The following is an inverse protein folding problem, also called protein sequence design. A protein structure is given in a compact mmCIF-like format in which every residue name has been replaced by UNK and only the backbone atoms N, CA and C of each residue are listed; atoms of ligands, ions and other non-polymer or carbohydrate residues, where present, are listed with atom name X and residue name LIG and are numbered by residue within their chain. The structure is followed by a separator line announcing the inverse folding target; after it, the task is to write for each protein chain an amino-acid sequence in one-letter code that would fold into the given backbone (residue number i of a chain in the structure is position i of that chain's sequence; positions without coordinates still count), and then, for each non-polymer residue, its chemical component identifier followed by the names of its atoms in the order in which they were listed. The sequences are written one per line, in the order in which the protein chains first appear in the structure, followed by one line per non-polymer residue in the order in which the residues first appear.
data_IF_536736261210
#
_entry.id   IF_536736261210
#
_cell.length_a   1.000
_cell.length_b   1.000
_cell.length_c   1.000
_cell.angle_alpha   90.00
_cell.angle_beta   90.00
_cell.angle_gamma   90.00
#
_symmetry.space_group_name_H-M   'P 1'
#
loop_
_entity.id
_entity.type
_entity.pdbx_description
1 polymer ?
#
# COMPACT_ATOMS: atom_id res chain seq x y z
N UNK A 1 -53.35 -70.12 -0.71
CA UNK A 1 -54.82 -69.48 0.58
C UNK A 1 -54.39 -67.99 1.14
N UNK A 2 -54.70 -66.91 0.25
CA UNK A 2 -54.56 -65.12 0.54
C UNK A 2 -53.88 -64.24 0.29
N UNK A 3 -52.95 -64.08 -0.63
CA UNK A 3 -54.11 -62.74 -1.18
C UNK A 3 -53.68 -61.47 -0.41
N UNK A 4 -52.63 -60.58 -0.83
CA UNK A 4 -52.70 -58.89 -0.73
C UNK A 4 -51.93 -58.13 -1.73
N UNK A 5 -51.82 -58.57 -2.61
CA UNK A 5 -51.90 -56.31 -3.22
C UNK A 5 -51.73 -55.78 -2.13
N UNK A 6 -50.83 -54.74 -2.70
CA UNK A 6 -50.77 -53.51 -2.94
C UNK A 6 -49.39 -52.25 -3.10
N UNK A 7 -49.44 -52.10 -4.40
CA UNK A 7 -49.24 -50.77 -4.53
C UNK A 7 -48.15 -49.73 -5.06
N UNK A 8 -47.66 -49.61 -5.78
CA UNK A 8 -46.65 -48.83 -6.37
C UNK A 8 -47.02 -47.26 -5.84
N UNK A 9 -46.10 -46.28 -5.08
CA UNK A 9 -45.70 -45.13 -5.06
C UNK A 9 -44.62 -44.43 -5.43
N UNK A 10 -44.06 -44.27 -7.25
CA UNK A 10 -42.87 -43.92 -7.40
C UNK A 10 -42.62 -42.31 -6.70
N UNK A 11 -41.93 -42.13 -6.24
CA UNK A 11 -41.72 -40.74 -5.63
C UNK A 11 -40.39 -40.33 -6.91
N UNK A 12 -40.34 -39.78 -8.03
CA UNK A 12 -39.65 -39.03 -8.29
C UNK A 12 -38.87 -37.80 -7.78
N UNK A 13 -37.56 -37.69 -7.31
CA UNK A 13 -37.42 -36.82 -6.49
C UNK A 13 -36.58 -36.15 -7.89
N UNK A 14 -37.08 -34.62 -8.24
CA UNK A 14 -36.64 -34.00 -8.93
C UNK A 14 -35.61 -33.08 -8.30
N UNK A 15 -34.01 -33.31 -8.92
CA UNK A 15 -33.38 -32.73 -8.28
C UNK A 15 -32.57 -31.28 -8.90
N UNK A 16 -33.04 -30.24 -8.05
CA UNK A 16 -33.43 -28.80 -8.48
C UNK A 16 -32.01 -28.62 -8.73
N UNK A 17 -31.03 -28.21 -9.85
CA UNK A 17 -29.87 -27.55 -9.94
C UNK A 17 -30.31 -25.90 -10.18
N UNK A 18 -30.34 -25.29 -8.27
CA UNK A 18 -30.19 -24.32 -7.69
C UNK A 18 -28.94 -23.37 -8.02
N UNK A 19 -28.62 -22.99 -9.34
CA UNK A 19 -28.11 -22.07 -9.70
C UNK A 19 -27.81 -20.90 -8.40
N UNK A 20 -27.33 -20.60 -7.54
CA UNK A 20 -27.37 -20.07 -6.50
C UNK A 20 -26.01 -18.89 -6.52
N UNK A 21 -26.96 -17.68 -7.67
CA UNK A 21 -25.79 -16.37 -7.67
C UNK A 21 -25.66 -15.98 -6.34
N UNK A 22 -24.40 -15.93 -6.08
CA UNK A 22 -24.09 -15.28 -5.11
C UNK A 22 -24.01 -14.06 -5.23
N UNK A 23 -24.76 -13.13 -5.21
CA UNK A 23 -25.08 -11.77 -5.26
C UNK A 23 -24.07 -10.98 -4.15
N UNK A 24 -22.81 -10.63 -4.02
CA UNK A 24 -22.54 -9.75 -3.03
C UNK A 24 -23.00 -8.39 -2.69
N UNK A 25 -24.03 -9.00 -1.61
CA UNK A 25 -24.49 -8.25 -0.38
C UNK A 25 -23.44 -6.83 -0.29
N UNK A 26 -23.51 -5.68 -0.58
CA UNK A 26 -23.15 -4.32 -0.01
C UNK A 26 -23.60 -4.67 1.32
N UNK A 27 -22.95 -4.52 2.36
CA UNK A 27 -23.49 -4.60 3.36
C UNK A 27 -23.23 -3.26 3.94
N UNK A 28 -24.65 -2.21 3.78
CA UNK A 28 -25.36 -0.28 3.86
C UNK A 28 -25.49 -0.63 5.41
N UNK A 29 -24.27 0.29 6.16
CA UNK A 29 -24.43 0.48 7.55
C UNK A 29 -25.32 0.75 7.75
N UNK A 30 -26.16 0.68 8.98
CA UNK A 30 -27.62 1.16 9.63
C UNK A 30 -27.75 3.06 9.16
N UNK A 31 -26.88 3.43 9.12
CA UNK A 31 -26.85 5.14 8.96
C UNK A 31 -26.68 5.87 7.16
N UNK A 32 -27.21 4.88 6.70
CA UNK A 32 -26.88 5.02 5.31
C UNK A 32 -25.66 5.93 4.82
N UNK A 33 -24.65 6.21 4.88
CA UNK A 33 -23.46 6.24 4.63
C UNK A 33 -22.71 5.41 4.07
N UNK A 34 -22.65 4.59 2.92
CA UNK A 34 -21.76 3.96 2.79
C UNK A 34 -20.44 4.54 2.99
N UNK A 35 -19.67 3.86 3.86
CA UNK A 35 -17.80 4.03 4.32
C UNK A 35 -17.09 3.74 3.37
N UNK A 36 -16.76 5.24 2.64
CA UNK A 36 -15.76 5.23 1.36
C UNK A 36 -14.48 4.10 2.19
N UNK A 37 -14.23 3.62 1.27
CA UNK A 37 -12.63 2.57 1.84
C UNK A 37 -11.91 2.98 1.18
N UNK A 38 -10.81 3.91 2.03
CA UNK A 38 -10.07 4.82 2.17
C UNK A 38 -8.25 3.68 1.87
N UNK A 39 -8.07 3.89 0.46
CA UNK A 39 -6.52 3.64 0.58
C UNK A 39 -5.89 4.38 0.57
N UNK A 40 -5.00 3.82 1.61
CA UNK A 40 -3.85 5.02 2.05
C UNK A 40 -2.48 4.42 2.19
N UNK A 41 -1.45 5.13 0.56
CA UNK A 41 -0.37 4.47 0.57
C UNK A 41 0.66 5.59 1.18
N UNK A 42 1.87 5.49 2.06
CA UNK A 42 2.90 5.95 2.15
C UNK A 42 4.00 5.66 1.59
N UNK A 43 4.70 6.57 0.97
CA UNK A 43 5.81 6.16 -0.04
C UNK A 43 7.23 7.55 0.31
N UNK A 44 8.41 6.26 0.22
CA UNK A 44 9.19 6.76 1.06
C UNK A 44 10.58 6.82 0.04
N UNK A 45 11.43 7.46 0.14
CA UNK A 45 12.80 6.84 -0.42
C UNK A 45 13.58 5.96 0.48
N UNK A 46 14.61 5.28 0.13
CA UNK A 46 15.74 4.45 0.71
C UNK A 46 16.20 5.50 1.35
N UNK A 47 16.30 5.61 2.75
CA UNK A 47 17.17 6.08 3.48
C UNK A 47 18.81 6.98 3.02
N UNK A 48 19.38 7.30 3.69
CA UNK A 48 21.05 8.06 3.59
C UNK A 48 22.06 6.70 3.64
N UNK A 49 22.64 6.67 2.19
CA UNK A 49 23.49 5.31 1.78
C UNK A 49 24.89 6.03 2.18
N UNK A 50 25.69 5.09 3.16
CA UNK A 50 26.76 5.03 2.78
C UNK A 50 27.90 4.56 1.57
N UNK A 51 27.85 6.00 1.40
CA UNK A 51 29.09 5.80 -0.39
C UNK A 51 30.32 5.67 -0.13
N UNK A 52 30.90 5.06 1.17
CA UNK A 52 32.52 4.38 1.24
C UNK A 52 32.53 3.50 1.21
N UNK A 53 31.06 2.18 1.39
CA UNK A 53 31.66 1.42 1.57
C UNK A 53 31.13 0.37 -0.24
N UNK A 54 29.98 -0.53 -0.40
CA UNK A 54 29.85 -0.82 -1.73
C UNK A 54 28.83 0.45 -2.52
N UNK A 55 29.55 1.08 -4.05
CA UNK A 55 29.36 1.84 -4.45
C UNK A 55 28.20 1.22 -5.57
N UNK A 56 27.81 -0.44 -5.14
CA UNK A 56 26.79 -0.86 -6.93
C UNK A 56 25.74 -1.19 -5.89
N UNK A 57 25.85 -1.42 -4.45
CA UNK A 57 24.81 -1.78 -3.12
C UNK A 57 25.23 -1.06 -2.56
N UNK A 58 25.16 0.07 -1.97
CA UNK A 58 25.93 0.69 -0.79
C UNK A 58 24.37 0.63 0.44
N UNK A 59 24.94 0.26 1.84
CA UNK A 59 23.98 -0.08 2.67
C UNK A 59 23.84 1.55 3.32
N UNK A 60 22.72 1.54 4.40
CA UNK A 60 22.54 2.78 4.90
C UNK A 60 23.80 2.95 5.87
N UNK A 61 24.09 4.19 5.60
CA UNK A 61 24.52 5.17 6.69
C UNK A 61 23.77 4.82 8.23
N UNK A 62 24.87 5.85 9.19
CA UNK A 62 24.33 6.13 10.34
C UNK A 62 23.10 7.21 10.47
N UNK A 63 23.28 8.10 9.78
CA UNK A 63 21.99 8.93 9.62
C UNK A 63 20.70 7.78 9.13
N UNK A 64 21.27 7.04 7.76
CA UNK A 64 20.15 6.57 7.57
C UNK A 64 19.57 5.22 8.13
N UNK A 65 20.17 4.85 9.05
CA UNK A 65 19.57 4.29 10.27
C UNK A 65 18.71 4.78 11.07
N UNK A 66 19.09 5.85 11.48
CA UNK A 66 18.26 6.52 12.56
C UNK A 66 16.41 7.10 11.75
N UNK A 67 16.98 7.55 10.44
CA UNK A 67 15.97 8.10 9.76
C UNK A 67 14.74 6.53 9.90
N UNK A 68 15.35 5.41 9.62
CA UNK A 68 14.62 4.02 9.04
C UNK A 68 14.16 4.34 10.28
N UNK A 69 14.26 4.15 11.90
CA UNK A 69 13.61 4.29 13.16
C UNK A 69 12.99 5.16 12.95
N UNK A 70 13.07 6.40 13.14
CA UNK A 70 11.84 7.45 12.63
C UNK A 70 10.70 6.96 11.74
N UNK A 71 10.90 6.36 10.73
CA UNK A 71 9.77 5.88 9.41
C UNK A 71 9.09 5.03 10.59
N UNK A 72 9.54 3.78 11.17
CA UNK A 72 9.37 2.99 11.68
C UNK A 72 8.15 3.89 13.20
N UNK A 73 8.58 4.72 14.18
CA UNK A 73 7.90 5.08 15.02
C UNK A 73 6.77 5.86 14.06
N UNK A 74 7.18 6.44 13.42
CA UNK A 74 5.90 7.19 12.60
C UNK A 74 4.50 6.42 12.08
N UNK A 75 5.17 5.06 11.64
CA UNK A 75 4.21 4.51 10.50
C UNK A 75 3.55 3.33 11.02
N UNK A 76 4.51 2.35 12.05
CA UNK A 76 3.77 1.04 12.94
C UNK A 76 2.35 1.62 13.72
N UNK A 77 2.14 2.89 14.27
CA UNK A 77 0.92 3.03 14.27
C UNK A 77 -0.57 3.17 13.34
N UNK A 78 -0.20 3.29 11.91
CA UNK A 78 -0.81 3.43 11.02
C UNK A 78 -1.52 1.99 9.74
N UNK A 79 -0.90 0.72 11.05
CA UNK A 79 -1.78 -0.57 10.90
C UNK A 79 -1.47 -0.80 9.55
N UNK A 80 -0.30 -0.85 9.07
CA UNK A 80 -0.01 -0.97 7.52
C UNK A 80 -0.45 -2.83 7.68
N UNK A 81 -0.92 -3.10 6.38
CA UNK A 81 -0.76 -4.27 6.00
C UNK A 81 -0.15 -5.41 4.98
N UNK A 82 0.59 -4.50 4.40
CA UNK A 82 1.61 -4.63 3.31
C UNK A 82 2.92 -3.67 3.47
N UNK A 83 4.06 -3.99 3.29
CA UNK A 83 5.23 -3.72 2.92
C UNK A 83 5.87 -3.69 1.76
N UNK A 84 6.12 -2.73 0.70
CA UNK A 84 6.74 -2.82 -0.60
C UNK A 84 7.92 -2.27 -0.50
N UNK A 85 9.24 -3.14 -1.17
CA UNK A 85 10.50 -2.67 -1.07
C UNK A 85 11.03 -2.95 -2.64
N UNK A 86 12.13 -2.56 -3.17
CA UNK A 86 12.86 -2.90 -4.39
C UNK A 86 13.93 -3.93 -3.91
N UNK A 87 14.43 -4.84 -4.30
CA UNK A 87 15.77 -5.40 -4.27
C UNK A 87 17.00 -4.65 -4.03
N UNK A 88 17.42 -4.19 -2.88
CA UNK A 88 18.87 -3.41 -3.23
C UNK A 88 18.81 -3.31 -0.73
N UNK A 89 19.57 -3.29 -1.19
CA UNK A 89 20.57 -3.35 0.66
C UNK A 89 20.11 -2.04 1.23
N UNK A 90 19.66 -1.01 1.21
CA UNK A 90 19.38 0.15 1.38
C UNK A 90 17.62 0.13 1.33
N UNK A 91 16.85 -0.39 0.44
CA UNK A 91 16.02 0.15 0.37
C UNK A 91 15.24 -1.11 1.45
N UNK A 92 15.61 -2.47 1.48
CA UNK A 92 15.38 -3.63 2.79
C UNK A 92 15.26 -3.06 3.87
N UNK A 93 17.12 -2.46 4.15
CA UNK A 93 17.33 -1.78 5.36
C UNK A 93 16.16 -0.58 6.25
N UNK A 94 15.87 0.41 5.04
CA UNK A 94 15.09 1.09 5.44
C UNK A 94 13.74 1.27 6.03
N UNK A 95 13.05 -0.36 5.57
CA UNK A 95 12.35 -0.88 6.01
C UNK A 95 11.89 -1.73 6.85
N UNK A 96 13.40 -2.31 7.34
CA UNK A 96 13.73 -3.19 8.02
C UNK A 96 13.12 -3.20 9.66
N UNK A 97 13.26 -2.13 10.27
CA UNK A 97 12.61 -1.74 11.33
C UNK A 97 11.05 -1.77 11.40
N UNK A 98 10.36 -1.10 10.52
CA UNK A 98 8.72 -1.31 10.53
C UNK A 98 8.34 -2.48 10.20
N UNK A 99 9.26 -3.30 9.69
CA UNK A 99 8.64 -4.62 8.66
C UNK A 99 8.88 -5.42 10.28
N UNK A 100 9.68 -5.32 11.03
CA UNK A 100 9.81 -6.04 11.89
C UNK A 100 8.84 -5.67 13.57
N UNK A 101 8.43 -4.36 13.93
CA UNK A 101 7.63 -4.22 14.70
C UNK A 101 6.32 -4.28 14.21
N UNK A 102 5.92 -4.40 12.70
CA UNK A 102 4.29 -4.92 12.62
C UNK A 102 4.20 -6.23 11.90
N UNK A 103 5.17 -6.97 11.93
CA UNK A 103 5.32 -8.40 11.95
C UNK A 103 5.05 -8.82 10.94
N UNK A 104 5.41 -7.67 9.84
CA UNK A 104 4.83 -8.54 8.17
C UNK A 104 6.53 -8.44 7.51
N UNK A 105 6.50 -9.59 6.40
CA UNK A 105 7.47 -9.56 5.61
C UNK A 105 7.71 -8.59 4.53
N UNK A 106 8.43 -8.10 4.29
CA UNK A 106 8.14 -7.12 2.67
C UNK A 106 8.54 -7.49 1.38
N UNK A 107 7.48 -7.00 0.69
CA UNK A 107 7.17 -7.82 -0.43
C UNK A 107 8.16 -7.30 -1.41
N UNK A 108 9.11 -7.65 -2.37
CA UNK A 108 9.98 -7.43 -3.61
C UNK A 108 8.98 -6.96 -4.40
N UNK A 109 8.88 -5.60 -5.58
CA UNK A 109 8.98 -5.39 -6.46
C UNK A 109 9.97 -4.95 -7.40
N UNK A 110 9.59 -5.27 -8.68
CA UNK A 110 10.91 -4.86 -9.61
C UNK A 110 10.45 -2.85 -10.26
N UNK A 111 11.94 -2.28 -9.70
CA UNK A 111 11.29 -0.39 -10.24
C UNK A 111 11.28 -0.26 -11.77
N UNK A 112 10.83 -1.44 -12.35
CA UNK A 112 10.69 -0.91 -13.77
C UNK A 112 9.10 -1.12 -13.88
N UNK A 113 8.45 -1.86 -13.12
CA UNK A 113 6.91 -2.18 -13.35
C UNK A 113 6.40 -1.53 -12.13
N UNK A 114 6.24 0.12 -12.04
CA UNK A 114 5.64 0.80 -11.45
C UNK A 114 4.02 1.06 -11.66
N UNK A 115 3.62 0.69 -13.00
CA UNK A 115 2.10 0.23 -12.96
C UNK A 115 1.57 -0.99 -12.87
N UNK A 116 2.51 -1.80 -12.60
CA UNK A 116 1.94 -2.88 -12.08
C UNK A 116 2.34 -3.14 -10.31
N UNK A 117 2.94 -2.39 -9.46
CA UNK A 117 2.69 -2.39 -8.58
C UNK A 117 1.40 -1.41 -7.98
N UNK A 118 1.11 -0.27 -9.02
CA UNK A 118 -0.22 0.45 -8.38
C UNK A 118 -1.50 0.04 -8.66
N UNK A 119 -1.39 -0.86 -10.16
CA UNK A 119 -3.02 -1.96 -10.35
C UNK A 119 -2.62 -2.94 -8.57
N UNK A 120 -1.58 -3.61 -8.56
CA UNK A 120 -1.57 -4.42 -7.72
C UNK A 120 -2.32 -3.91 -6.12
N UNK A 121 -1.49 -2.48 -6.06
CA UNK A 121 -2.43 -1.94 -4.83
C UNK A 121 -3.57 -1.58 -4.45
N UNK A 122 -4.11 -1.13 -5.79
CA UNK A 122 -5.30 -0.85 -6.02
C UNK A 122 -6.42 -1.62 -6.08
N UNK A 123 -5.88 -3.40 -6.40
CA UNK A 123 -6.81 -4.55 -6.49
C UNK A 123 -6.81 -5.30 -4.86
N UNK A 124 -5.36 -5.62 -4.35
CA UNK A 124 -5.30 -6.01 -3.25
C UNK A 124 -5.46 -5.59 -2.12
N UNK A 125 -5.49 -4.15 -1.75
CA UNK A 125 -5.29 -3.76 -0.98
C UNK A 125 -6.35 -2.57 -0.89
N UNK A 126 -7.62 -2.70 -1.25
CA UNK A 126 -8.32 -1.40 -1.63
C UNK A 126 -9.04 -1.06 0.18
N UNK A 127 -8.74 0.08 0.40
CA UNK A 127 -9.31 0.42 1.94
C UNK A 127 -8.34 -0.13 2.72
N UNK A 128 -7.17 -0.75 2.94
CA UNK A 128 -6.03 -0.76 3.61
C UNK A 128 -5.01 0.15 3.56
N UNK A 129 -3.98 0.00 4.55
CA UNK A 129 -2.94 0.82 4.60
C UNK A 129 -1.60 0.04 4.49
N UNK A 130 -0.85 0.76 3.07
CA UNK A 130 0.57 0.12 2.45
C UNK A 130 1.57 0.92 2.82
N UNK A 131 2.69 0.89 2.83
CA UNK A 131 3.70 1.27 2.52
C UNK A 131 5.00 0.83 1.62
N UNK A 132 5.56 1.77 0.90
CA UNK A 132 6.61 1.08 -0.14
C UNK A 132 7.52 2.13 -0.13
N UNK A 133 8.62 1.39 -0.05
CA UNK A 133 9.95 2.42 0.00
C UNK A 133 10.49 2.00 -1.28
N UNK A 134 11.42 2.83 -2.03
CA UNK A 134 11.84 3.34 -3.24
C UNK A 134 12.95 4.04 -3.62
N UNK A 135 12.94 4.61 -4.66
CA UNK A 135 14.21 5.38 -5.33
C UNK A 135 13.65 6.97 -5.64
N UNK A 136 14.58 7.75 -5.37
CA UNK A 136 13.41 9.25 -6.23
C UNK A 136 13.30 9.25 -7.85
N UNK A 137 14.18 8.70 -8.35
CA UNK A 137 13.34 8.25 -10.00
C UNK A 137 11.85 7.35 -9.80
N UNK A 138 11.39 6.53 -8.82
CA UNK A 138 10.20 5.79 -8.64
C UNK A 138 9.02 5.78 -7.98
N UNK A 139 9.07 7.37 -6.81
CA UNK A 139 8.04 7.52 -5.96
C UNK A 139 7.34 8.39 -6.92
N UNK A 140 7.36 9.26 -7.78
CA UNK A 140 6.63 10.21 -8.55
C UNK A 140 5.78 9.68 -9.42
N UNK A 141 6.76 8.78 -10.55
CA UNK A 141 5.79 8.14 -11.25
C UNK A 141 4.93 6.95 -10.40
N UNK A 142 4.76 6.42 -9.17
CA UNK A 142 4.17 5.51 -8.59
C UNK A 142 2.82 6.34 -8.25
N UNK A 143 3.31 8.09 -7.72
CA UNK A 143 2.18 8.79 -7.24
C UNK A 143 1.19 8.95 -8.03
N UNK A 144 1.62 8.94 -9.48
CA UNK A 144 0.94 9.36 -10.90
C UNK A 144 0.03 8.22 -11.12
N UNK A 145 0.95 6.84 -11.43
CA UNK A 145 0.22 5.72 -11.13
C UNK A 145 -0.51 5.45 -10.78
N UNK A 146 -1.03 5.59 -9.49
CA UNK A 146 -2.10 5.38 -8.54
C UNK A 146 -3.19 6.59 -8.86
N UNK A 147 -2.63 7.28 -9.70
CA UNK A 147 -4.06 8.64 -10.14
C UNK A 147 -3.69 9.97 -9.63
N UNK A 148 -2.78 10.14 -8.43
CA UNK A 148 -2.47 10.93 -7.92
C UNK A 148 -1.47 12.10 -8.82
N UNK A 149 -1.68 13.08 -8.29
CA UNK A 149 -0.57 14.42 -8.84
C UNK A 149 0.75 15.07 -8.03
N UNK A 150 1.68 14.46 -8.26
CA UNK A 150 3.01 14.83 -7.28
C UNK A 150 2.92 15.91 -6.58
N UNK A 151 2.97 16.58 -5.53
CA UNK A 151 3.37 17.85 -4.89
C UNK A 151 4.97 18.36 -5.48
N UNK A 152 5.70 17.76 -5.87
CA UNK A 152 7.03 18.05 -6.30
C UNK A 152 7.44 17.66 -7.56
N UNK A 153 8.56 18.51 -8.29
CA UNK A 153 8.86 18.15 -9.77
C UNK A 153 9.51 17.02 -9.59
N UNK A 154 11.05 17.11 -8.57
CA UNK A 154 11.71 16.15 -8.35
C UNK A 154 12.02 15.87 -6.71
N UNK A 155 12.51 14.74 -7.19
CA UNK A 155 13.35 14.68 -5.69
C UNK A 155 15.16 14.33 -5.92
N UNK A 156 15.66 15.39 -5.26
CA UNK A 156 17.13 15.33 -5.40
C UNK A 156 18.30 14.17 -4.53
N UNK A 157 19.44 14.31 -5.18
CA UNK A 157 20.01 13.07 -4.46
C UNK A 157 20.21 13.13 -2.74
N UNK A 158 20.37 14.56 -2.22
CA UNK A 158 20.27 14.94 -0.87
C UNK A 158 18.68 14.91 -0.06
N UNK A 159 17.55 14.53 -1.03
CA UNK A 159 16.41 14.86 -0.22
C UNK A 159 16.13 13.37 -0.04
N UNK A 160 15.88 12.77 1.24
CA UNK A 160 15.56 11.73 2.11
C UNK A 160 14.57 11.90 2.79
N UNK A 161 14.06 13.35 3.43
CA UNK A 161 12.85 13.17 4.56
C UNK A 161 11.89 13.50 3.71
N UNK A 162 11.91 13.24 2.70
CA UNK A 162 10.16 13.46 1.86
C UNK A 162 9.32 12.01 2.31
N UNK A 163 8.04 12.07 3.14
CA UNK A 163 7.18 11.38 3.52
C UNK A 163 5.44 11.40 2.53
N UNK A 164 5.66 10.68 1.32
CA UNK A 164 4.73 11.53 0.45
C UNK A 164 3.54 10.17 0.83
N UNK A 165 1.94 10.87 0.78
CA UNK A 165 0.89 10.22 1.47
C UNK A 165 -0.23 10.08 0.33
N UNK A 166 -0.39 9.08 -0.65
CA UNK A 166 -1.74 8.68 -1.82
C UNK A 166 -3.09 8.31 -0.58
N UNK A 167 -4.01 8.89 -0.67
CA UNK A 167 -5.28 8.65 -0.11
C UNK A 167 -6.31 8.22 -1.59
N UNK A 168 -6.72 7.29 -1.97
CA UNK A 168 -7.42 6.91 -2.81
C UNK A 168 -8.85 6.26 -2.60
N UNK A 169 -9.65 7.10 -2.79
CA UNK A 169 -11.52 6.03 -2.93
C UNK A 169 -12.08 5.85 -3.91
N UNK A 170 -12.76 4.74 -4.23
CA UNK A 170 -13.40 4.32 -5.30
C UNK A 170 -14.92 6.01 -5.45
N UNK A 171 -14.73 6.52 -6.83
CA UNK A 171 -15.34 7.48 -7.03
C UNK A 171 -15.12 8.96 -6.85
N UNK A 172 -13.47 8.67 -6.08
CA UNK A 172 -13.10 9.92 -5.93
C UNK A 172 -11.63 10.55 -6.32
N UNK A 173 -11.06 11.61 -6.71
CA UNK A 173 -10.12 12.26 -7.07
C UNK A 173 -8.98 11.74 -6.29
N UNK A 174 -7.77 10.94 -6.07
CA UNK A 174 -6.34 10.49 -5.34
C UNK A 174 -6.44 12.25 -4.28
N UNK A 175 -5.80 12.26 -3.23
CA UNK A 175 -5.40 13.18 -2.33
C UNK A 175 -3.98 13.10 -2.18
N UNK A 176 -3.14 13.44 -2.47
CA UNK A 176 -1.70 13.38 -2.31
C UNK A 176 -1.49 14.76 -1.43
N UNK A 177 -0.21 14.22 -0.34
CA UNK A 177 0.48 14.88 0.58
C UNK A 177 1.53 14.68 0.63
N UNK A 178 2.57 15.64 1.09
CA UNK A 178 4.08 15.62 1.29
C UNK A 178 4.81 16.31 2.51
N UNK A 179 5.15 15.82 3.46
CA UNK A 179 5.58 16.21 5.01
C UNK A 179 6.92 15.90 5.03
N UNK A 180 8.23 16.39 5.56
CA UNK A 180 9.54 15.99 6.15
C UNK A 180 8.95 14.82 7.20
N UNK A 181 10.28 14.35 7.47
CA UNK A 181 10.18 13.16 8.77
C UNK A 181 11.65 12.64 8.61
N UNK A 182 12.10 12.39 10.25
CA UNK A 182 13.34 11.88 10.48
C UNK A 182 14.38 12.92 10.89
N UNK A 183 15.33 13.05 11.16
CA UNK A 183 16.48 14.07 11.45
C UNK A 183 15.89 14.86 10.45
N UNK A 184 16.31 16.31 11.21
CA UNK A 184 16.16 17.76 10.82
C UNK A 184 15.43 17.65 9.34
N UNK A 185 14.28 17.50 9.07
CA UNK A 185 13.28 17.84 7.71
C UNK A 185 13.05 19.15 7.22
N UNK A 186 13.27 18.85 6.16
CA UNK A 186 13.08 20.23 5.34
C UNK A 186 11.72 20.66 5.25
N UNK A 187 10.59 19.80 5.19
CA UNK A 187 9.25 20.04 5.13
C UNK A 187 8.96 19.89 6.26
N UNK A 188 8.45 21.07 6.95
CA UNK A 188 7.74 21.05 8.26
C UNK A 188 6.16 20.50 8.55
N UNK A 189 5.86 20.16 8.85
CA UNK A 189 4.11 19.46 8.69
C UNK A 189 3.31 20.48 8.56
N UNK A 190 3.11 21.57 8.53
CA UNK A 190 2.78 23.35 7.88
C UNK A 190 2.90 23.39 6.75
N UNK A 191 3.84 22.99 6.00
CA UNK A 191 4.42 23.52 4.66
C UNK A 191 3.47 23.36 3.60
N UNK A 192 2.72 24.72 3.45
CA UNK A 192 1.98 24.46 1.69
C UNK A 192 2.23 23.83 1.15
N UNK A 193 1.79 23.33 0.66
CA UNK A 193 2.07 22.08 -0.93
C UNK A 193 1.85 22.86 -2.03
N UNK A 194 2.50 23.89 -3.21
CA UNK A 194 2.01 24.81 -4.05
C UNK A 194 1.71 23.80 -4.97
N UNK A 195 0.41 24.56 -5.07
CA UNK A 195 -0.64 23.73 -6.12
C UNK A 195 -0.20 24.45 -7.34
N UNK A 196 0.19 23.75 -8.07
CA UNK A 196 0.81 23.95 -9.44
C UNK A 196 -0.48 24.20 -10.54
N UNK A 197 -0.67 25.10 -10.94
CA UNK A 197 -1.67 25.72 -11.36
C UNK A 197 -1.76 25.19 -13.08
#
# INVERSE_FOLDING_TARGET
MNSFLNTCLSLLICFGLGLGSFAAQAQVAPDGKARSMVTTVYLVRHAEKDSTTDRADPMLSALGQVRAQALRQLLVRRHPVALFTTDTKRTRATLAPLAEAVKLEPQVYDPKEITALAVRIRQEYAGKTVVVVGHSNTLLPLIESLGGTPPVESISDNEYDYLFTVRTAVGSLPIVTVRGYGPEPKLTADTPVPRIR
#
